data_IF_139413537861
#
_entry.id   IF_139413537861
#
_cell.length_a   1.000
_cell.length_b   1.000
_cell.length_c   1.000
_cell.angle_alpha   90.00
_cell.angle_beta   90.00
_cell.angle_gamma   90.00
#
_symmetry.space_group_name_H-M   'P 1'
#
loop_
_entity.id
_entity.type
_entity.pdbx_description
1 polymer ?
#
# COMPACT_ATOMS: atom_id res chain seq x y z
N UNK A 1 3.05 40.12 59.00
CA UNK A 1 1.72 42.11 59.04
C UNK A 1 1.84 42.27 57.71
N UNK A 2 0.48 41.77 57.16
CA UNK A 2 -0.23 41.98 56.10
C UNK A 2 0.10 41.24 54.74
N UNK A 3 -0.78 40.86 54.39
CA UNK A 3 -2.17 40.54 54.11
C UNK A 3 -2.43 40.57 52.83
N UNK A 4 -3.47 39.27 52.57
CA UNK A 4 -4.01 38.97 51.82
C UNK A 4 -4.68 39.65 50.50
N UNK A 5 -4.76 39.74 49.08
CA UNK A 5 -6.11 39.77 48.40
C UNK A 5 -6.22 38.58 47.17
N UNK A 6 -7.27 38.10 47.41
CA UNK A 6 -7.83 37.38 46.09
C UNK A 6 -7.84 38.43 45.25
N UNK A 7 -8.19 38.13 43.98
CA UNK A 7 -9.13 38.67 42.70
C UNK A 7 -9.37 37.58 41.56
N UNK A 8 -10.58 37.64 41.76
CA UNK A 8 -11.83 36.69 41.25
C UNK A 8 -11.61 36.81 39.76
N UNK A 9 -11.41 36.28 38.74
CA UNK A 9 -11.87 36.16 37.24
C UNK A 9 -13.37 35.62 36.96
N UNK A 10 -13.46 36.61 36.46
CA UNK A 10 -15.47 36.48 36.05
C UNK A 10 -14.89 35.88 34.63
N UNK A 11 -16.11 34.58 34.33
CA UNK A 11 -15.96 33.97 33.17
C UNK A 11 -17.05 34.76 32.27
N UNK A 12 -16.79 35.37 31.03
CA UNK A 12 -17.94 36.11 29.95
C UNK A 12 -18.54 34.72 29.30
N UNK A 13 -19.63 34.31 29.82
CA UNK A 13 -20.60 33.45 28.62
C UNK A 13 -21.12 33.67 27.43
N UNK A 14 -20.94 32.87 26.31
CA UNK A 14 -21.25 32.45 25.11
C UNK A 14 -22.66 32.89 25.38
N UNK A 15 -23.18 33.27 24.04
CA UNK A 15 -24.43 33.32 23.57
C UNK A 15 -24.38 32.13 22.40
N UNK A 16 -25.72 31.65 23.13
CA UNK A 16 -26.31 30.03 22.52
C UNK A 16 -26.77 30.94 21.34
N UNK A 17 -26.69 30.13 20.06
CA UNK A 17 -27.35 30.57 18.42
C UNK A 17 -28.63 29.55 18.50
N UNK A 18 -29.40 29.55 18.06
CA UNK A 18 -30.95 29.12 17.98
C UNK A 18 -30.94 28.33 16.97
N UNK A 19 -31.45 26.86 17.54
CA UNK A 19 -32.15 26.01 16.37
C UNK A 19 -33.32 26.52 15.63
N UNK A 20 -33.46 26.36 14.00
CA UNK A 20 -34.37 26.07 13.23
C UNK A 20 -33.16 26.23 11.65
N UNK A 21 -33.65 25.75 10.70
CA UNK A 21 -34.66 24.92 10.35
C UNK A 21 -34.50 23.93 8.91
N UNK A 22 -34.89 22.82 9.01
CA UNK A 22 -35.04 21.99 8.28
C UNK A 22 -35.88 22.50 6.81
N UNK A 23 -35.46 23.00 5.99
CA UNK A 23 -36.02 22.60 4.51
C UNK A 23 -35.58 21.76 3.64
N UNK A 24 -37.08 21.04 3.28
CA UNK A 24 -37.31 19.27 2.87
C UNK A 24 -37.34 20.46 1.27
N UNK A 25 -36.31 20.52 0.53
CA UNK A 25 -37.12 20.28 -1.10
C UNK A 25 -37.16 18.98 -1.53
N UNK A 26 -39.06 18.72 -1.91
CA UNK A 26 -39.03 17.86 -2.70
C UNK A 26 -39.05 17.99 -4.59
N UNK A 27 -38.79 17.34 -5.18
CA UNK A 27 -38.59 17.74 -6.52
C UNK A 27 -40.03 17.47 -7.09
N UNK A 28 -40.10 18.49 -7.91
CA UNK A 28 -41.77 17.91 -8.35
C UNK A 28 -41.57 17.57 -10.13
N UNK A 29 -42.15 16.22 -10.32
CA UNK A 29 -42.41 15.57 -11.49
C UNK A 29 -43.14 16.28 -12.22
N UNK A 30 -42.70 16.73 -13.77
CA UNK A 30 -44.17 17.00 -14.09
C UNK A 30 -43.80 15.77 -15.32
N UNK A 31 -45.65 16.10 -15.49
CA UNK A 31 -46.11 15.15 -16.71
C UNK A 31 -45.49 15.24 -17.89
N UNK A 32 -44.99 14.50 -18.60
CA UNK A 32 -45.13 14.87 -20.13
C UNK A 32 -45.81 14.55 -20.57
N UNK A 33 -46.33 15.06 -22.08
CA UNK A 33 -47.80 15.00 -22.95
C UNK A 33 -47.38 13.79 -23.97
N UNK A 34 -49.03 13.59 -23.80
CA UNK A 34 -48.67 12.10 -24.76
C UNK A 34 -48.40 12.23 -26.46
N UNK A 35 -47.94 11.73 -27.51
CA UNK A 35 -47.54 11.85 -28.51
C UNK A 35 -47.60 11.28 -28.92
N UNK A 36 -48.82 10.92 -30.44
CA UNK A 36 -49.67 9.91 -31.30
C UNK A 36 -48.85 8.79 -31.42
N UNK A 37 -49.04 7.23 -31.91
CA UNK A 37 -48.50 6.79 -31.94
C UNK A 37 -48.85 6.06 -33.12
N UNK A 38 -47.59 6.31 -34.77
CA UNK A 38 -48.41 5.70 -35.96
C UNK A 38 -47.52 4.50 -35.96
N UNK A 39 -47.83 3.48 -36.63
CA UNK A 39 -47.31 2.39 -36.68
C UNK A 39 -46.31 1.89 -38.37
N UNK A 40 -44.96 1.72 -37.58
CA UNK A 40 -43.69 1.26 -39.34
C UNK A 40 -43.52 -0.33 -38.48
N UNK A 41 -43.75 -0.65 -40.09
CA UNK A 41 -43.53 -1.67 -40.93
C UNK A 41 -42.30 -2.36 -39.61
N UNK A 42 -42.41 -3.75 -39.46
CA UNK A 42 -41.42 -4.60 -39.49
C UNK A 42 -40.67 -4.56 -40.81
N UNK A 43 -38.88 -4.72 -40.29
CA UNK A 43 -38.15 -5.20 -40.64
C UNK A 43 -37.01 -5.55 -40.02
N UNK A 44 -36.44 -6.63 -40.60
CA UNK A 44 -35.12 -7.07 -40.33
C UNK A 44 -34.60 -7.73 -38.83
N UNK A 45 -34.46 -8.50 -37.92
CA UNK A 45 -33.55 -9.04 -37.28
C UNK A 45 -32.37 -8.61 -37.30
N UNK A 46 -31.07 -7.93 -36.83
CA UNK A 46 -29.79 -8.84 -37.12
C UNK A 46 -29.44 -9.43 -36.44
N UNK A 47 -28.83 -10.52 -37.55
CA UNK A 47 -28.58 -11.94 -37.71
C UNK A 47 -27.18 -11.82 -36.70
N UNK A 48 -26.95 -12.91 -35.44
CA UNK A 48 -25.68 -12.88 -34.45
C UNK A 48 -24.39 -12.94 -35.44
N UNK A 49 -23.10 -12.29 -35.16
CA UNK A 49 -21.79 -12.34 -35.64
C UNK A 49 -21.30 -14.22 -35.85
N UNK A 50 -21.50 -14.39 -37.03
CA UNK A 50 -20.74 -16.04 -37.26
C UNK A 50 -19.71 -15.51 -36.72
N UNK A 51 -18.89 -16.43 -35.70
CA UNK A 51 -17.26 -16.71 -35.19
C UNK A 51 -16.92 -17.25 -36.58
N UNK A 52 -16.28 -16.72 -37.02
CA UNK A 52 -14.67 -17.34 -38.05
C UNK A 52 -14.07 -18.22 -37.66
N UNK A 53 -14.50 -19.45 -37.86
CA UNK A 53 -13.12 -20.24 -37.05
C UNK A 53 -11.65 -20.17 -37.30
N UNK A 54 -10.86 -20.19 -36.74
CA UNK A 54 -9.51 -19.51 -36.93
C UNK A 54 -8.82 -20.99 -37.69
N UNK A 55 -8.29 -20.59 -39.04
CA UNK A 55 -7.39 -21.36 -39.53
C UNK A 55 -6.43 -22.50 -39.41
N UNK A 56 -6.45 -23.34 -39.65
CA UNK A 56 -5.57 -24.45 -39.14
C UNK A 56 -3.85 -23.56 -38.53
N UNK A 57 -3.35 -22.57 -39.84
CA UNK A 57 -2.21 -21.97 -39.73
C UNK A 57 -2.14 -21.25 -38.17
N UNK A 58 -3.39 -20.18 -38.01
CA UNK A 58 -2.99 -19.43 -36.97
C UNK A 58 -2.95 -19.87 -35.62
N UNK A 59 -3.91 -21.26 -35.42
CA UNK A 59 -3.67 -22.49 -34.62
C UNK A 59 -2.24 -22.95 -34.05
N UNK A 60 -1.24 -23.49 -35.07
CA UNK A 60 -0.37 -24.01 -35.26
C UNK A 60 0.48 -22.63 -35.13
N UNK A 61 0.79 -21.64 -35.12
CA UNK A 61 1.54 -20.58 -35.26
C UNK A 61 1.43 -19.70 -33.33
N UNK A 62 0.32 -20.11 -32.95
CA UNK A 62 -0.07 -20.03 -31.54
C UNK A 62 0.33 -21.02 -30.09
N UNK A 63 0.91 -21.92 -31.31
CA UNK A 63 1.12 -23.46 -30.05
C UNK A 63 2.63 -23.43 -30.17
N UNK A 64 3.27 -23.03 -31.64
CA UNK A 64 4.77 -22.71 -31.55
C UNK A 64 5.44 -21.16 -30.20
N UNK A 65 4.64 -20.69 -30.49
CA UNK A 65 4.55 -19.51 -29.61
C UNK A 65 4.51 -19.94 -28.16
N UNK A 66 3.66 -20.77 -27.92
CA UNK A 66 3.36 -20.90 -26.71
C UNK A 66 4.48 -21.98 -25.97
N UNK A 67 4.81 -22.80 -27.28
CA UNK A 67 5.85 -24.09 -26.74
C UNK A 67 7.38 -22.87 -26.58
N UNK A 68 7.98 -21.87 -27.16
CA UNK A 68 8.85 -21.35 -27.17
C UNK A 68 9.13 -20.23 -25.79
N UNK A 69 7.33 -19.75 -25.44
CA UNK A 69 7.80 -18.92 -24.11
C UNK A 69 7.94 -19.83 -23.17
N UNK A 70 7.27 -21.19 -22.90
CA UNK A 70 7.33 -22.33 -21.91
C UNK A 70 8.84 -23.10 -22.08
N UNK A 71 9.67 -22.96 -22.79
CA UNK A 71 11.08 -23.41 -23.39
C UNK A 71 11.98 -22.07 -22.74
N UNK A 72 11.60 -20.60 -22.70
CA UNK A 72 12.08 -19.91 -22.38
C UNK A 72 11.84 -19.74 -20.72
N UNK A 73 10.33 -19.87 -20.21
CA UNK A 73 10.63 -19.85 -18.92
C UNK A 73 11.21 -20.78 -18.12
N UNK A 74 11.29 -22.04 -18.93
CA UNK A 74 11.98 -23.05 -18.42
C UNK A 74 13.58 -22.97 -18.03
N UNK A 75 14.20 -21.98 -19.14
CA UNK A 75 15.36 -22.48 -19.00
C UNK A 75 15.62 -21.13 -18.25
N UNK A 76 15.31 -19.75 -17.48
CA UNK A 76 15.41 -18.85 -17.05
C UNK A 76 15.15 -19.44 -15.36
N UNK A 77 13.93 -20.77 -15.46
CA UNK A 77 13.80 -21.43 -14.55
C UNK A 77 15.33 -22.18 -14.02
N UNK A 78 15.90 -22.71 -14.44
CA UNK A 78 17.14 -23.32 -14.87
C UNK A 78 18.43 -22.66 -14.42
N UNK A 79 18.59 -21.57 -15.17
CA UNK A 79 19.67 -20.34 -14.60
C UNK A 79 19.72 -19.96 -13.01
N UNK A 80 18.15 -20.46 -12.24
CA UNK A 80 17.90 -20.05 -10.97
C UNK A 80 18.52 -21.05 -9.90
N UNK A 81 18.73 -22.04 -10.64
CA UNK A 81 19.03 -23.67 -9.98
C UNK A 81 20.45 -23.47 -9.87
N UNK A 82 21.20 -22.30 -9.01
CA UNK A 82 22.63 -22.64 -8.61
C UNK A 82 21.85 -22.81 -6.81
N UNK A 83 22.38 -23.83 -6.40
CA UNK A 83 21.97 -24.09 -4.85
C UNK A 83 22.55 -22.91 -4.35
N UNK A 84 22.50 -21.66 -3.63
CA UNK A 84 22.79 -21.12 -2.68
C UNK A 84 23.27 -22.04 -2.09
N UNK A 85 24.85 -21.48 -1.53
CA UNK A 85 25.00 -22.86 0.10
C UNK A 85 24.21 -22.79 0.84
N UNK A 86 23.56 -23.85 1.85
CA UNK A 86 23.03 -23.63 3.06
C UNK A 86 23.91 -23.52 4.09
N UNK A 87 24.49 -22.93 3.88
CA UNK A 87 25.51 -22.47 5.17
C UNK A 87 24.75 -21.02 5.40
N UNK A 88 24.12 -20.49 6.33
CA UNK A 88 23.78 -19.69 7.40
C UNK A 88 22.12 -20.29 8.06
N UNK A 89 22.06 -21.55 8.46
CA UNK A 89 21.38 -21.85 9.34
C UNK A 89 22.17 -21.86 10.81
N UNK A 90 22.41 -20.84 11.46
CA UNK A 90 23.00 -21.00 12.97
C UNK A 90 21.81 -20.14 13.56
N UNK A 91 21.61 -21.60 14.51
CA UNK A 91 20.96 -21.46 15.45
C UNK A 91 21.31 -20.48 16.52
N UNK A 92 22.09 -19.37 16.60
CA UNK A 92 22.50 -18.82 17.10
C UNK A 92 21.02 -17.53 17.17
N UNK A 93 21.15 -16.73 18.37
CA UNK A 93 20.20 -15.64 18.27
C UNK A 93 20.97 -14.38 17.51
N UNK A 94 20.71 -14.35 16.54
CA UNK A 94 21.47 -13.21 16.10
C UNK A 94 20.76 -11.70 16.53
N UNK A 95 21.44 -10.98 16.84
CA UNK A 95 20.58 -9.76 17.69
C UNK A 95 19.88 -8.99 16.84
N UNK A 96 18.83 -9.25 16.98
CA UNK A 96 17.39 -8.09 16.27
C UNK A 96 17.87 -7.31 16.36
N UNK A 97 18.02 -6.53 15.15
CA UNK A 97 18.80 -4.68 15.13
C UNK A 97 17.98 -4.34 16.25
N UNK A 98 18.61 -2.82 16.77
CA UNK A 98 17.90 -2.28 17.60
C UNK A 98 16.79 -1.56 16.86
N UNK A 99 15.42 -0.82 17.74
CA UNK A 99 14.80 0.44 17.58
C UNK A 99 15.15 1.46 16.54
N UNK A 100 14.94 1.67 15.35
CA UNK A 100 15.03 2.85 14.79
C UNK A 100 14.64 4.55 15.44
N UNK A 101 15.59 5.53 15.45
CA UNK A 101 15.53 6.43 16.24
C UNK A 101 14.11 7.01 15.44
N UNK A 102 13.19 8.02 16.15
CA UNK A 102 11.94 8.95 15.74
C UNK A 102 12.91 9.36 14.48
N UNK A 103 14.10 10.24 14.43
CA UNK A 103 14.30 11.10 13.37
C UNK A 103 14.95 10.46 12.18
N UNK A 104 15.04 8.92 12.42
CA UNK A 104 15.00 8.12 10.96
C UNK A 104 13.60 8.37 10.24
N UNK A 105 12.35 8.79 10.93
CA UNK A 105 10.97 8.49 9.99
C UNK A 105 11.02 10.27 9.72
N UNK A 106 11.53 11.47 10.18
CA UNK A 106 11.42 12.63 9.91
C UNK A 106 11.98 13.38 8.64
N UNK A 107 11.67 12.37 7.54
CA UNK A 107 12.42 12.89 6.39
C UNK A 107 11.62 12.61 5.68
N UNK A 108 11.65 13.46 4.54
CA UNK A 108 11.07 13.20 3.01
C UNK A 108 10.67 12.01 2.82
N UNK A 109 9.31 11.44 2.76
CA UNK A 109 8.78 9.76 2.11
C UNK A 109 9.00 9.43 0.59
N UNK A 110 9.76 10.44 0.17
CA UNK A 110 11.25 9.63 -1.34
C UNK A 110 12.14 9.33 -0.94
N UNK A 111 12.96 9.76 0.38
CA UNK A 111 14.12 10.24 0.98
C UNK A 111 14.04 8.84 1.85
N UNK A 112 12.80 8.07 2.87
CA UNK A 112 12.69 7.35 3.92
C UNK A 112 12.48 6.29 3.19
N UNK A 113 11.47 6.15 2.05
CA UNK A 113 11.53 4.61 1.35
C UNK A 113 12.50 3.79 0.82
N UNK A 114 13.62 4.54 0.74
CA UNK A 114 15.00 3.05 -0.13
C UNK A 114 15.79 2.98 1.33
N UNK A 115 15.29 4.16 1.99
CA UNK A 115 16.08 3.80 3.38
C UNK A 115 15.15 2.18 4.56
N UNK A 116 13.93 2.46 4.00
CA UNK A 116 13.43 1.15 4.96
C UNK A 116 13.37 0.16 4.16
N UNK A 117 13.82 -0.25 2.93
CA UNK A 117 14.56 -1.42 1.99
C UNK A 117 15.29 -2.28 2.99
N UNK A 118 15.48 -3.04 3.63
CA UNK A 118 16.31 -3.69 4.54
C UNK A 118 15.94 -4.05 5.87
N UNK A 119 15.28 -2.97 6.46
CA UNK A 119 14.97 -3.09 7.66
C UNK A 119 13.85 -4.01 8.39
N UNK A 120 13.83 -4.31 9.30
CA UNK A 120 12.98 -5.34 10.54
C UNK A 120 11.99 -4.71 10.75
N UNK A 121 10.32 -5.43 10.20
CA UNK A 121 9.47 -5.05 10.51
C UNK A 121 8.93 -6.30 11.81
N UNK A 122 9.21 -6.12 13.35
CA UNK A 122 8.20 -6.63 14.44
C UNK A 122 7.29 -6.86 14.90
N UNK A 123 6.58 -8.04 15.31
CA UNK A 123 5.14 -7.78 15.65
C UNK A 123 5.37 -9.35 16.39
N UNK A 124 5.46 -9.56 17.84
CA UNK A 124 5.37 -10.38 18.89
C UNK A 124 6.36 -11.60 18.36
N UNK A 125 6.31 -12.67 17.74
CA UNK A 125 7.76 -13.51 17.00
C UNK A 125 7.75 -13.37 15.70
N UNK A 126 6.61 -12.73 15.04
CA UNK A 126 6.77 -12.24 13.81
C UNK A 126 7.88 -11.14 13.36
N UNK A 127 8.64 -11.97 12.68
CA UNK A 127 9.90 -10.54 12.01
C UNK A 127 10.40 -10.66 10.74
N UNK A 128 10.12 -9.78 10.12
CA UNK A 128 9.72 -9.32 8.54
C UNK A 128 11.38 -8.43 7.79
N UNK A 129 11.89 -8.51 6.92
CA UNK A 129 12.41 -7.91 6.67
C UNK A 129 11.87 -6.92 5.21
N UNK A 130 11.67 -6.07 5.19
CA UNK A 130 10.95 -5.06 4.31
C UNK A 130 11.95 -5.30 2.43
N UNK A 131 11.26 -5.78 1.82
CA UNK A 131 11.74 -5.68 0.56
C UNK A 131 11.14 -4.92 -0.94
N UNK A 132 10.19 -4.63 -0.31
CA UNK A 132 9.63 -3.18 -1.36
C UNK A 132 8.34 -2.73 -0.59
N UNK A 133 8.51 -1.18 -1.20
CA UNK A 133 8.06 -0.09 -1.01
C UNK A 133 7.67 1.05 -1.81
N UNK A 134 6.11 1.54 -1.71
CA UNK A 134 5.59 2.81 -1.79
C UNK A 134 5.63 3.89 -1.49
N UNK A 135 6.76 4.75 -2.25
CA UNK A 135 6.01 6.83 -1.18
C UNK A 135 4.99 7.13 -1.94
N UNK A 136 4.41 7.64 -1.10
CA UNK A 136 2.52 8.54 -1.36
C UNK A 136 3.17 9.89 -0.62
N UNK A 137 2.63 11.22 -1.12
CA UNK A 137 3.11 12.14 -0.39
C UNK A 137 1.39 13.16 -0.45
N UNK A 138 1.47 14.32 0.26
CA UNK A 138 0.35 15.06 0.31
C UNK A 138 0.95 16.77 0.17
N UNK A 139 2.05 17.18 0.05
CA UNK A 139 2.65 18.38 0.32
C UNK A 139 2.14 19.18 -0.87
N UNK A 140 2.22 20.56 0.04
CA UNK A 140 2.02 21.99 -0.55
C UNK A 140 3.46 22.45 -1.39
N UNK A 141 4.26 21.72 -1.36
CA UNK A 141 5.39 22.20 -2.36
C UNK A 141 6.07 20.90 -3.72
N UNK A 142 5.05 20.13 -3.60
CA UNK A 142 5.31 18.94 -5.39
C UNK A 142 4.05 18.76 -5.44
N UNK A 143 3.33 19.00 -6.92
CA UNK A 143 2.30 18.81 -7.63
C UNK A 143 1.28 17.74 -6.51
N UNK A 144 0.56 17.89 -6.10
CA UNK A 144 -0.19 17.11 -5.12
C UNK A 144 -0.10 15.81 -6.00
N UNK A 145 0.23 14.71 -5.14
CA UNK A 145 0.09 13.59 -5.79
C UNK A 145 -1.38 13.28 -5.98
N UNK A 146 -1.83 12.59 -6.95
CA UNK A 146 -3.57 12.12 -7.49
C UNK A 146 -3.57 11.02 -6.76
N UNK A 147 -2.44 10.53 -6.57
CA UNK A 147 -3.15 9.46 -5.84
C UNK A 147 -2.97 8.91 -4.36
N UNK A 148 -2.55 10.00 -3.08
CA UNK A 148 -2.44 10.07 -2.16
C UNK A 148 -3.90 9.98 -1.76
N UNK A 149 -4.22 9.28 -0.41
CA UNK A 149 -5.25 9.55 0.17
C UNK A 149 -5.67 10.88 0.98
N UNK A 150 -4.61 11.41 1.82
CA UNK A 150 -4.61 12.79 2.04
C UNK A 150 -5.10 13.75 1.44
N UNK A 151 -4.95 13.44 -0.13
CA UNK A 151 -4.90 14.77 -1.43
C UNK A 151 -5.95 15.45 -0.86
N UNK A 152 -7.07 14.88 -0.58
CA UNK A 152 -8.58 15.30 0.08
C UNK A 152 -8.60 16.08 1.20
N UNK A 153 -7.31 16.24 1.93
CA UNK A 153 -7.30 16.66 3.27
C UNK A 153 -7.56 16.01 4.65
N UNK A 154 -7.67 16.57 5.44
CA UNK A 154 -7.74 15.44 6.94
C UNK A 154 -9.21 14.92 7.00
N UNK A 155 -9.48 14.04 7.09
CA UNK A 155 -10.57 13.27 7.36
C UNK A 155 -10.45 12.27 8.55
N UNK A 156 -11.52 11.63 9.07
CA UNK A 156 -10.75 10.69 10.30
C UNK A 156 -10.15 9.53 9.74
N UNK A 157 -10.41 8.84 8.48
CA UNK A 157 -9.80 8.12 7.62
C UNK A 157 -8.23 8.65 7.84
N UNK A 158 -7.70 9.39 7.11
CA UNK A 158 -6.46 10.43 6.59
C UNK A 158 -5.82 11.21 7.91
N UNK A 159 -6.66 11.02 8.70
CA UNK A 159 -5.43 12.04 9.70
C UNK A 159 -4.27 11.27 10.31
N UNK A 160 -4.44 9.82 10.63
CA UNK A 160 -2.95 9.37 10.92
C UNK A 160 -1.95 9.69 9.92
N UNK A 161 -2.04 9.83 8.39
CA UNK A 161 -1.22 10.27 7.77
C UNK A 161 0.11 11.66 7.65
N UNK A 162 -1.08 12.54 8.11
CA UNK A 162 -1.01 13.83 8.81
C UNK A 162 -0.07 14.13 10.47
N UNK A 163 -0.14 12.51 11.12
CA UNK A 163 0.23 12.74 12.34
C UNK A 163 2.38 12.66 12.41
N UNK A 164 2.70 12.61 12.73
CA UNK A 164 4.29 12.86 13.12
C UNK A 164 5.45 11.34 12.58
N UNK A 165 6.18 11.51 12.03
CA UNK A 165 6.78 10.62 11.06
C UNK A 165 7.30 9.42 11.92
N UNK A 166 7.07 8.46 11.46
CA UNK A 166 7.53 6.95 12.05
C UNK A 166 6.32 6.39 12.74
N UNK A 167 5.19 6.86 12.85
CA UNK A 167 3.78 6.33 12.84
C UNK A 167 3.47 5.06 12.37
N UNK A 168 2.60 4.56 12.55
CA UNK A 168 1.74 3.19 11.43
C UNK A 168 0.61 4.72 10.94
N UNK A 169 0.46 4.13 9.95
CA UNK A 169 -0.67 4.53 9.18
C UNK A 169 -1.51 3.04 8.78
N UNK A 170 -2.29 2.83 8.77
CA UNK A 170 -2.99 1.44 8.84
C UNK A 170 -4.38 1.57 7.94
N UNK A 171 -5.23 1.33 7.28
CA UNK A 171 -6.19 1.62 6.32
C UNK A 171 -6.67 0.16 5.97
N UNK A 172 -8.05 0.18 5.98
CA UNK A 172 -8.89 -0.98 4.69
C UNK A 172 -8.90 -1.11 3.53
N UNK A 173 -8.34 -1.90 2.76
CA UNK A 173 -8.46 -1.48 1.09
C UNK A 173 -9.93 -2.48 0.47
N UNK A 174 -11.01 -1.98 -0.03
CA UNK A 174 -11.47 -2.80 -0.92
C UNK A 174 -12.53 -3.67 0.30
N UNK A 175 -12.13 -3.63 1.92
CA UNK A 175 -12.75 -4.05 2.34
C UNK A 175 -12.32 -5.50 2.98
N UNK A 176 -11.49 -5.70 2.45
CA UNK A 176 -10.62 -7.03 2.44
C UNK A 176 -9.19 -6.77 3.35
N UNK A 177 -8.33 -5.58 2.82
CA UNK A 177 -7.02 -5.81 3.57
C UNK A 177 -6.15 -4.57 3.87
N UNK A 178 -5.83 -5.08 4.96
CA UNK A 178 -5.27 -4.30 5.75
C UNK A 178 -3.97 -3.58 4.89
N UNK A 179 -3.64 -2.48 4.89
CA UNK A 179 -2.44 -2.07 4.37
C UNK A 179 -1.55 -1.21 5.01
N UNK A 180 -0.27 -1.25 5.52
CA UNK A 180 0.52 -0.66 6.17
C UNK A 180 1.29 0.24 5.83
N UNK A 181 1.40 1.62 6.26
CA UNK A 181 2.36 2.71 5.74
C UNK A 181 3.03 3.28 7.28
N UNK A 182 4.38 3.38 6.80
CA UNK A 182 5.25 4.01 7.34
C UNK A 182 4.86 6.05 7.30
N UNK A 183 4.68 6.59 8.46
CA UNK A 183 4.26 8.23 8.46
C UNK A 183 5.45 8.61 8.22
N UNK A 184 6.02 9.45 7.23
CA UNK A 184 6.82 10.08 7.00
C UNK A 184 7.14 11.86 7.06
N UNK A 185 7.72 12.00 7.18
CA UNK A 185 8.27 13.72 7.58
C UNK A 185 7.62 14.57 9.16
N UNK A 186 7.64 15.78 8.66
CA UNK A 186 7.05 16.31 10.09
C UNK A 186 5.76 16.24 10.15
N UNK A 187 4.91 16.20 11.39
CA UNK A 187 3.57 16.49 11.62
C UNK A 187 2.91 17.83 10.96
N UNK A 188 1.53 16.88 10.04
CA UNK A 188 1.02 18.21 9.72
C UNK A 188 1.28 18.02 7.98
N UNK A 189 2.55 17.64 7.40
CA UNK A 189 2.38 17.54 5.89
C UNK A 189 1.75 16.40 5.31
N UNK A 190 1.66 15.38 5.80
CA UNK A 190 0.80 14.48 5.12
C UNK A 190 1.43 13.10 3.64
N UNK A 191 2.57 12.75 4.54
CA UNK A 191 3.25 11.85 3.95
C UNK A 191 3.73 10.45 4.81
N UNK A 192 3.38 9.39 3.59
CA UNK A 192 3.75 7.90 4.06
C UNK A 192 4.48 7.32 2.84
N UNK A 193 5.14 6.18 3.41
CA UNK A 193 5.38 4.96 2.55
C UNK A 193 4.78 3.61 2.85
N UNK A 194 3.79 2.79 1.84
CA UNK A 194 3.48 1.71 2.06
C UNK A 194 4.32 0.59 2.35
N UNK A 195 4.15 -0.06 2.67
CA UNK A 195 5.10 -1.52 2.73
C UNK A 195 3.93 -2.01 1.74
N UNK A 196 5.01 -3.06 0.71
CA UNK A 196 4.46 -4.00 -0.32
C UNK A 196 4.48 -4.96 -0.25
N UNK A 197 6.23 -5.67 -0.15
CA UNK A 197 6.40 -7.01 0.22
C UNK A 197 7.83 -7.34 0.87
N UNK A 198 7.76 -8.39 1.68
CA UNK A 198 8.54 -8.06 2.98
C UNK A 198 8.74 -9.90 2.36
N UNK A 199 10.55 -10.59 3.24
CA UNK A 199 10.79 -11.89 3.30
C UNK A 199 10.42 -12.20 4.66
N UNK A 200 10.02 -13.37 5.15
CA UNK A 200 10.21 -13.63 6.46
C UNK A 200 11.67 -13.71 7.12
N UNK A 201 11.72 -13.38 8.58
CA UNK A 201 13.21 -13.49 9.01
C UNK A 201 12.77 -14.76 10.21
N UNK A 202 11.50 -14.54 11.36
CA UNK A 202 11.36 -15.38 12.34
C UNK A 202 9.69 -15.56 12.09
N UNK A 203 9.13 -16.64 12.80
CA UNK A 203 7.45 -16.45 12.93
C UNK A 203 6.74 -17.14 11.42
N UNK A 204 7.34 -17.89 11.32
CA UNK A 204 7.26 -18.55 9.83
C UNK A 204 5.69 -19.51 10.01
N UNK A 205 5.73 -20.37 10.88
CA UNK A 205 4.46 -20.94 11.76
C UNK A 205 2.98 -19.87 11.76
N UNK A 206 3.60 -18.69 12.47
CA UNK A 206 2.68 -17.92 12.84
C UNK A 206 1.86 -17.08 11.48
N UNK A 207 2.94 -16.60 10.41
CA UNK A 207 3.11 -15.73 9.46
C UNK A 207 1.50 -16.98 8.36
N UNK A 208 2.41 -18.17 8.60
CA UNK A 208 1.77 -19.12 7.82
C UNK A 208 0.25 -19.47 8.37
N UNK A 209 -0.19 -19.34 10.03
CA UNK A 209 -1.48 -19.67 10.22
C UNK A 209 -2.15 -18.42 9.97
N UNK A 210 -1.72 -17.09 10.17
CA UNK A 210 -2.57 -15.71 9.65
C UNK A 210 -2.88 -15.63 8.60
N UNK A 211 -2.20 -16.11 7.67
CA UNK A 211 -2.41 -16.18 6.09
C UNK A 211 -3.58 -17.52 5.53
N UNK A 212 -3.53 -18.48 6.26
CA UNK A 212 -4.55 -19.72 5.89
C UNK A 212 -2.98 -20.19 5.01
N UNK A 213 -2.27 -20.12 4.97
CA UNK A 213 -1.47 -20.81 3.76
C UNK A 213 -0.18 -21.36 4.17
N UNK A 214 -0.20 -22.62 4.25
CA UNK A 214 1.27 -23.39 4.53
C UNK A 214 1.91 -23.70 3.30
N UNK A 215 3.47 -22.50 2.79
CA UNK A 215 3.91 -22.55 1.73
C UNK A 215 5.18 -21.32 3.07
N UNK A 216 6.40 -21.47 2.39
CA UNK A 216 7.42 -20.80 2.51
C UNK A 216 8.08 -19.92 1.07
N UNK A 217 7.12 -19.95 0.01
CA UNK A 217 7.49 -19.58 -0.78
C UNK A 217 6.97 -17.83 -1.07
N UNK A 218 7.46 -16.91 -1.73
CA UNK A 218 7.25 -15.96 -1.84
C UNK A 218 5.72 -15.11 -2.39
N UNK A 219 4.91 -15.90 -2.37
CA UNK A 219 3.28 -15.73 -2.83
C UNK A 219 3.09 -15.46 -1.39
N UNK A 220 3.42 -15.76 -0.37
CA UNK A 220 3.38 -15.61 1.42
C UNK A 220 3.45 -13.67 1.69
N UNK A 221 4.08 -13.37 1.41
CA UNK A 221 4.20 -12.05 1.63
C UNK A 221 4.88 -10.85 0.61
N UNK A 222 4.74 -11.23 -1.04
CA UNK A 222 3.89 -10.38 -2.12
C UNK A 222 3.06 -9.89 -2.12
N UNK A 223 2.81 -8.79 -1.43
CA UNK A 223 1.36 -7.84 -1.70
C UNK A 223 1.64 -7.03 -0.67
N UNK A 224 1.30 -6.14 -0.65
CA UNK A 224 0.78 -5.10 0.98
C UNK A 224 -0.35 -5.69 1.62
N UNK A 225 -1.35 -6.34 1.20
CA UNK A 225 -2.61 -6.87 2.20
C UNK A 225 -2.10 -8.27 2.34
N UNK A 226 -1.28 -8.88 1.91
CA UNK A 226 -0.35 -10.27 2.50
C UNK A 226 0.35 -10.10 3.63
N UNK A 227 1.33 -8.80 4.03
CA UNK A 227 2.28 -8.30 4.57
C UNK A 227 0.94 -7.83 6.26
N UNK A 228 -0.07 -7.10 5.75
CA UNK A 228 -0.86 -6.64 7.12
C UNK A 228 -1.41 -8.14 7.38
N UNK A 229 -1.83 -8.45 6.64
CA UNK A 229 -2.54 -10.42 7.47
C UNK A 229 -0.98 -10.51 8.03
N UNK A 230 0.28 -10.79 8.20
CA UNK A 230 1.03 -11.70 8.15
C UNK A 230 1.31 -10.86 9.62
N UNK A 231 1.35 -9.75 9.29
CA UNK A 231 1.24 -8.84 10.86
C UNK A 231 0.35 -8.82 11.68
N UNK A 232 -0.91 -9.29 11.19
CA UNK A 232 -2.35 -9.88 11.91
C UNK A 232 -2.43 -8.14 12.32
N UNK A 233 -2.60 -6.92 11.06
CA UNK A 233 -2.91 -5.83 11.63
C UNK A 233 -4.55 -5.57 11.55
N UNK A 234 -5.02 -4.55 12.15
CA UNK A 234 -5.98 -4.08 12.23
C UNK A 234 -6.21 -2.44 11.85
N UNK A 235 -7.02 -1.67 11.91
CA UNK A 235 -6.85 -0.17 11.60
C UNK A 235 -6.38 0.50 13.05
N UNK A 236 -6.66 -0.17 14.44
CA UNK A 236 -6.56 0.25 15.74
C UNK A 236 -5.33 0.73 15.81
N UNK A 237 -3.97 -0.09 15.08
CA UNK A 237 -2.55 -0.07 15.23
C UNK A 237 -2.17 1.38 14.29
N UNK A 238 -3.52 2.48 13.81
CA UNK A 238 -2.85 3.66 12.96
C UNK A 238 -2.67 4.40 14.26
N UNK A 239 -1.77 5.51 14.25
CA UNK A 239 -0.81 5.97 15.15
C UNK A 239 -0.16 5.55 16.20
N UNK A 240 0.06 4.48 15.78
CA UNK A 240 1.17 3.19 17.46
C UNK A 240 2.56 3.76 16.41
N UNK A 241 3.06 4.28 17.54
CA UNK A 241 4.69 4.02 17.24
C UNK A 241 5.48 3.32 16.81
N UNK A 242 6.35 3.48 15.76
CA UNK A 242 7.61 2.20 15.10
C UNK A 242 8.48 2.12 16.03
N UNK A 243 8.90 3.18 16.50
CA UNK A 243 10.19 3.32 17.44
C UNK A 243 10.39 3.36 18.67
N UNK A 244 9.51 2.66 19.09
CA UNK A 244 8.95 2.39 20.48
C UNK A 244 8.83 0.83 20.99
N UNK A 245 9.51 0.57 21.72
CA UNK A 245 9.32 -1.03 21.92
C UNK A 245 8.23 -1.64 22.35
N UNK A 246 7.81 -2.85 22.11
CA UNK A 246 6.40 -3.63 22.63
C UNK A 246 5.13 -3.09 21.31
N UNK A 247 4.89 -4.10 20.89
CA UNK A 247 4.25 -4.40 19.68
C UNK A 247 4.10 -4.03 18.28
N UNK A 248 4.10 -3.26 17.65
CA UNK A 248 4.46 -3.14 15.99
C UNK A 248 5.86 -2.37 16.36
N UNK A 249 7.12 -2.83 15.36
CA UNK A 249 8.06 -2.20 15.58
C UNK A 249 8.84 -1.87 14.16
N UNK A 250 9.79 -0.83 13.75
CA UNK A 250 10.77 -1.11 12.45
C UNK A 250 12.27 -0.75 13.48
N UNK A 251 12.84 -2.19 13.33
CA UNK A 251 14.14 -2.67 13.92
C UNK A 251 15.22 -2.46 12.39
N UNK A 252 16.27 -1.57 13.13
CA UNK A 252 17.51 -1.49 11.54
C UNK A 252 17.86 -3.07 11.26
N UNK A 253 18.30 -3.06 10.12
CA UNK A 253 18.69 -4.36 9.29
C UNK A 253 19.14 -4.04 8.27
N UNK A 254 20.47 -4.96 7.91
CA UNK A 254 21.30 -4.96 6.28
C UNK A 254 20.18 -4.00 5.22
N UNK A 255 21.56 -3.09 4.96
CA UNK A 255 21.22 -2.05 3.81
C UNK A 255 21.27 -2.95 2.70
N UNK A 256 20.04 -3.01 1.60
CA UNK A 256 20.83 -3.65 0.04
C UNK A 256 21.74 -3.05 -0.57
N UNK A 257 22.45 -3.91 -0.93
CA UNK A 257 23.72 -3.60 -1.97
C UNK A 257 22.95 -2.79 -3.38
N UNK A 258 21.78 -3.43 -3.68
CA UNK A 258 21.10 -2.65 -5.18
C UNK A 258 20.00 -2.76 -4.67
N UNK A 259 19.29 -1.18 -5.13
CA UNK A 259 18.06 -1.33 -5.39
C UNK A 259 17.53 -0.91 -7.01
N UNK A 260 16.03 -1.41 -7.05
CA UNK A 260 15.21 -1.37 -8.12
C UNK A 260 14.31 -0.43 -7.48
N UNK A 261 14.04 0.68 -8.85
CA UNK A 261 12.97 1.99 -8.90
C UNK A 261 11.85 1.37 -10.07
N UNK A 262 10.95 2.19 -9.94
CA UNK A 262 9.55 1.78 -10.81
C UNK A 262 8.58 2.63 -10.22
N UNK A 263 7.29 2.67 -11.44
CA UNK A 263 5.98 3.34 -11.24
C UNK A 263 5.17 2.51 -10.43
N UNK A 264 4.46 3.30 -9.29
CA UNK A 264 3.29 2.55 -8.39
C UNK A 264 2.44 1.75 -8.55
N UNK A 265 1.98 0.54 -7.91
CA UNK A 265 1.10 -0.26 -8.61
C UNK A 265 -0.53 -0.02 -8.33
N UNK A 266 -1.32 -0.22 -8.88
CA UNK A 266 -2.62 0.19 -8.22
C UNK A 266 -3.50 1.54 -8.42
N UNK A 267 -2.59 2.48 -9.24
CA UNK A 267 -2.95 3.80 -9.08
C UNK A 267 -3.53 4.72 -10.75
N UNK A 268 -3.84 3.59 -11.53
CA UNK A 268 -4.04 3.93 -12.90
C UNK A 268 -5.06 4.98 -13.35
N UNK A 269 -5.58 5.62 -11.83
CA UNK A 269 -6.60 6.51 -11.89
C UNK A 269 -6.22 7.94 -11.50
N UNK A 270 -4.83 7.63 -11.56
CA UNK A 270 -3.90 9.12 -10.98
C UNK A 270 -3.92 9.87 -12.40
N UNK A 271 -3.52 11.13 -12.38
CA UNK A 271 -2.42 11.88 -13.46
C UNK A 271 -1.77 10.73 -14.07
N UNK A 272 -1.17 11.18 -15.29
CA UNK A 272 0.10 10.27 -15.58
C UNK A 272 1.19 10.34 -15.40
N UNK A 273 1.41 11.39 -14.79
CA UNK A 273 2.99 11.74 -14.20
C UNK A 273 2.94 11.39 -12.97
N UNK A 274 2.07 11.07 -12.73
CA UNK A 274 2.01 10.19 -10.90
C UNK A 274 1.73 8.53 -11.22
N UNK A 275 1.51 8.03 -12.29
CA UNK A 275 1.27 6.69 -12.44
C UNK A 275 2.70 6.45 -13.03
N UNK A 276 3.67 7.04 -14.07
CA UNK A 276 4.68 6.82 -14.51
C UNK A 276 5.77 7.59 -13.06
N UNK A 277 5.62 7.53 -12.35
CA UNK A 277 6.70 8.74 -11.51
C UNK A 277 7.37 7.20 -10.84
N UNK A 278 8.53 7.18 -10.30
CA UNK A 278 9.15 6.00 -9.61
C UNK A 278 9.27 6.30 -9.12
N UNK A 279 8.22 6.00 -7.91
CA UNK A 279 7.73 5.76 -6.58
C UNK A 279 7.99 4.74 -5.70
N UNK A 280 7.96 3.46 -6.63
CA UNK A 280 8.50 2.57 -5.75
C UNK A 280 9.87 1.87 -6.09
N UNK A 281 9.85 1.38 -4.88
CA UNK A 281 11.51 1.17 -4.63
C UNK A 281 11.33 -0.42 -3.92
N UNK A 282 12.53 -1.41 -4.48
CA UNK A 282 12.47 -2.32 -4.24
C UNK A 282 14.54 -3.21 -4.24
N UNK A 283 14.40 -4.49 -3.28
CA UNK A 283 15.93 -4.60 -3.56
C UNK A 283 15.68 -5.71 -4.53
N UNK A 284 16.91 -5.58 -4.79
CA UNK A 284 17.41 -6.22 -6.13
C UNK A 284 17.42 -7.82 -6.16
N UNK A 285 17.65 -9.07 -6.56
CA UNK A 285 17.93 -9.94 -6.67
C UNK A 285 16.78 -11.20 -5.68
N UNK A 286 16.01 -10.16 -4.91
CA UNK A 286 15.08 -11.47 -4.03
C UNK A 286 13.66 -11.68 -4.58
N UNK A 287 13.39 -12.59 -4.55
CA UNK A 287 12.23 -13.06 -4.84
C UNK A 287 10.73 -12.56 -4.51
N UNK A 288 11.03 -11.82 -3.26
CA UNK A 288 10.12 -11.56 -2.82
C UNK A 288 9.86 -10.20 -2.88
N UNK A 289 9.00 -9.53 -3.82
CA UNK A 289 8.62 -8.49 -4.49
C UNK A 289 7.48 -8.87 -5.16
N UNK A 290 6.67 -8.01 -5.09
CA UNK A 290 4.91 -7.75 -5.54
C UNK A 290 4.83 -7.70 -7.30
N UNK A 291 3.79 -8.28 -7.56
CA UNK A 291 3.63 -7.86 -9.32
C UNK A 291 3.20 -6.17 -9.54
N UNK A 292 3.29 -5.68 -11.05
CA UNK A 292 4.33 -6.23 -11.20
C UNK A 292 5.98 -6.12 -11.53
N UNK A 293 6.50 -7.11 -11.81
CA UNK A 293 8.01 -7.86 -11.76
C UNK A 293 8.70 -6.40 -12.28
N UNK A 294 8.15 -6.82 -13.84
CA UNK A 294 8.93 -6.40 -15.32
C UNK A 294 9.00 -4.74 -15.20
N UNK A 295 8.15 -3.72 -14.50
CA UNK A 295 8.39 -2.43 -14.56
C UNK A 295 9.36 -1.94 -13.49
N UNK A 296 10.08 -2.71 -13.07
CA UNK A 296 11.12 -2.59 -11.64
C UNK A 296 11.91 -2.16 -12.83
N UNK A 297 13.40 -1.16 -12.49
CA UNK A 297 14.91 -1.05 -13.06
C UNK A 297 15.58 -1.02 -12.18
N UNK A 298 17.15 -0.93 -12.53
CA UNK A 298 18.03 -0.52 -11.11
C UNK A 298 17.75 0.81 -11.24
N UNK A 299 18.35 1.65 -9.79
CA UNK A 299 18.41 2.88 -10.01
C UNK A 299 19.19 3.70 -10.39
#
# INVERSE_FOLDING_TARGET
MRSLRSISAVNPAHPLLPRSQKLQLKPQLRPAAAGEISPMTTSGAPTPPRFKRSSPRKKQQLRSRRLAAEAAEAEATALVRQPIPATLVSDAPQSIGSALPREFFEVDALDLAPRLLGKLLRRDEVVLRVTEVESSLVEAYRPNDSACHGRFGITARTAPVFGPGGHAYVYLCYGLHMMLNVVADKEGVGAAVLIRACAPVSGLKTIQQRRGQQTDKPILLSGPGKVGQALGLTTDWSNHPLYTPGGLEVLDGPEPEEILVGPRVGIEYALPEHVTAPWRFAIAGTPWISAPKNTLRPR
#
